data_IF_098783697092
#
_entry.id   IF_098783697092
#
_cell.length_a   1.000
_cell.length_b   1.000
_cell.length_c   1.000
_cell.angle_alpha   90.00
_cell.angle_beta   90.00
_cell.angle_gamma   90.00
#
_symmetry.space_group_name_H-M   'P 1'
#
loop_
_entity.id
_entity.type
_entity.pdbx_description
1 polymer ?
#
# COMPACT_ATOMS: atom_id res chain seq x y z
N UNK A 1 35.98 -5.13 84.35
CA UNK A 1 35.87 -5.10 82.58
C UNK A 1 35.23 -6.55 82.63
N UNK A 2 34.79 -5.98 80.92
CA UNK A 2 33.99 -7.02 80.04
C UNK A 2 33.33 -6.42 79.06
N UNK A 3 33.94 -6.20 77.67
CA UNK A 3 33.51 -5.44 76.52
C UNK A 3 32.03 -6.43 76.31
N UNK A 4 31.01 -5.92 75.63
CA UNK A 4 30.18 -6.59 75.09
C UNK A 4 30.60 -5.54 73.78
N UNK A 5 30.49 -7.19 73.05
CA UNK A 5 30.52 -6.20 70.96
C UNK A 5 29.18 -6.93 70.77
N UNK A 6 28.41 -5.68 70.20
CA UNK A 6 26.71 -5.98 69.75
C UNK A 6 27.31 -5.91 68.13
N UNK A 7 26.86 -7.30 67.82
CA UNK A 7 26.55 -7.86 66.30
C UNK A 7 25.34 -6.77 65.81
N UNK A 8 25.48 -6.00 64.94
CA UNK A 8 24.17 -5.47 64.12
C UNK A 8 24.13 -5.92 62.67
N UNK A 9 23.24 -6.72 62.89
CA UNK A 9 22.64 -7.86 61.59
C UNK A 9 21.60 -6.42 60.55
N UNK A 10 22.47 -6.48 59.51
CA UNK A 10 22.10 -5.41 58.50
C UNK A 10 21.44 -6.20 57.74
N UNK A 11 19.91 -5.79 57.51
CA UNK A 11 18.56 -6.47 56.42
C UNK A 11 19.07 -6.19 55.21
N UNK A 12 19.44 -6.34 54.14
CA UNK A 12 18.98 -5.99 53.06
C UNK A 12 18.34 -6.20 52.16
N UNK A 13 16.84 -4.81 52.27
CA UNK A 13 15.69 -5.25 51.47
C UNK A 13 16.40 -4.85 49.83
N UNK A 14 16.13 -5.89 49.39
CA UNK A 14 16.28 -6.15 48.13
C UNK A 14 14.73 -5.44 47.64
N UNK A 15 14.82 -4.71 46.66
CA UNK A 15 13.34 -3.74 46.23
C UNK A 15 13.76 -4.59 44.86
N UNK A 16 12.58 -5.29 44.55
CA UNK A 16 12.29 -6.00 43.23
C UNK A 16 11.56 -4.84 42.73
N UNK A 17 12.36 -4.64 41.58
CA UNK A 17 12.15 -3.66 40.49
C UNK A 17 11.16 -4.44 39.56
N UNK A 18 9.86 -4.33 39.77
CA UNK A 18 8.59 -5.29 38.77
C UNK A 18 8.87 -4.52 37.41
N UNK A 19 9.17 -4.65 36.78
CA UNK A 19 9.35 -3.67 35.52
C UNK A 19 7.86 -4.15 34.89
N UNK A 20 6.81 -3.24 34.94
CA UNK A 20 5.33 -2.75 34.53
C UNK A 20 5.91 -3.19 32.70
N UNK A 21 4.95 -3.95 32.55
CA UNK A 21 5.25 -4.04 30.69
C UNK A 21 4.78 -2.97 30.43
N UNK A 22 5.65 -2.00 29.65
CA UNK A 22 5.65 -0.89 28.81
C UNK A 22 4.12 -1.06 27.91
N UNK A 23 3.06 -0.70 27.98
CA UNK A 23 2.29 -0.21 27.08
C UNK A 23 2.99 0.02 26.06
N UNK A 24 3.10 -1.03 25.01
CA UNK A 24 3.48 -0.07 23.75
C UNK A 24 2.70 1.21 23.28
N UNK A 25 3.25 2.31 22.83
CA UNK A 25 2.40 3.37 22.31
C UNK A 25 1.74 2.90 21.15
N UNK A 26 0.58 3.43 21.25
CA UNK A 26 -0.02 2.85 19.56
C UNK A 26 1.30 3.62 18.57
N UNK A 27 2.09 2.68 17.87
CA UNK A 27 2.96 3.20 17.06
C UNK A 27 2.01 3.56 16.12
N UNK A 28 3.03 4.68 15.37
CA UNK A 28 2.08 5.39 14.21
C UNK A 28 1.92 4.51 12.81
N UNK A 29 0.98 4.76 11.89
CA UNK A 29 1.16 4.27 10.65
C UNK A 29 1.55 4.89 9.51
N UNK A 30 2.82 4.69 9.28
CA UNK A 30 4.04 5.16 8.15
C UNK A 30 3.60 5.15 6.46
N UNK A 31 3.41 5.72 5.92
CA UNK A 31 2.93 5.74 4.45
C UNK A 31 4.46 6.39 3.95
N UNK A 32 4.96 5.87 2.99
CA UNK A 32 6.27 5.50 2.21
C UNK A 32 5.31 5.92 0.53
N UNK A 33 5.84 7.12 -0.23
CA UNK A 33 5.92 7.14 -1.47
C UNK A 33 6.74 6.76 -2.70
N UNK A 34 6.82 5.77 -3.21
CA UNK A 34 8.20 5.64 -4.14
C UNK A 34 7.56 6.40 -5.31
N UNK A 35 6.65 6.56 -6.12
CA UNK A 35 6.21 7.39 -7.03
C UNK A 35 4.91 6.63 -7.50
N UNK A 36 4.48 6.93 -8.90
CA UNK A 36 3.25 6.28 -9.38
C UNK A 36 2.48 6.14 -8.44
N UNK A 37 2.17 4.38 -8.46
CA UNK A 37 1.03 3.92 -7.31
C UNK A 37 2.22 2.95 -6.35
N UNK A 38 3.69 3.00 -6.32
CA UNK A 38 4.11 2.63 -5.41
C UNK A 38 4.15 3.04 -4.36
N UNK A 39 3.46 2.06 -3.06
CA UNK A 39 3.37 2.43 -1.92
C UNK A 39 4.26 1.77 -0.70
N UNK A 40 5.16 2.29 0.38
CA UNK A 40 5.18 1.11 1.36
C UNK A 40 4.50 1.78 2.61
N UNK A 41 3.72 0.87 3.05
CA UNK A 41 2.75 1.06 4.61
C UNK A 41 3.41 0.35 5.73
N UNK A 42 3.98 0.95 6.88
CA UNK A 42 4.54 0.05 7.81
C UNK A 42 3.49 0.70 8.81
N UNK A 43 2.81 -0.52 9.80
CA UNK A 43 1.69 -0.75 10.43
C UNK A 43 2.72 -0.64 12.10
N UNK A 44 1.44 -0.22 12.75
CA UNK A 44 1.65 -0.19 14.17
C UNK A 44 2.08 -1.69 14.92
N UNK A 45 1.95 -2.40 14.38
CA UNK A 45 1.98 -3.77 14.83
C UNK A 45 3.70 -4.26 14.14
N UNK A 46 4.23 -2.95 13.37
CA UNK A 46 5.19 -3.73 12.99
C UNK A 46 5.68 -3.96 11.98
N UNK A 47 4.34 -4.76 11.35
CA UNK A 47 4.48 -5.09 9.91
C UNK A 47 4.84 -4.55 8.53
N UNK A 48 4.61 -4.69 7.20
CA UNK A 48 5.42 -3.95 6.55
C UNK A 48 4.68 -4.42 5.09
N UNK A 49 3.87 -3.58 3.93
CA UNK A 49 3.39 -3.82 3.05
C UNK A 49 4.05 -2.68 2.13
N UNK A 50 3.55 -3.82 0.98
CA UNK A 50 4.07 -2.84 -0.41
C UNK A 50 2.89 -3.28 -0.95
N UNK A 51 2.54 -1.88 -1.74
CA UNK A 51 1.72 -1.84 -3.30
C UNK A 51 2.19 -1.54 -4.39
N UNK A 52 1.62 -2.03 -5.38
CA UNK A 52 2.14 -1.95 -6.25
C UNK A 52 3.77 -1.77 -7.05
N UNK A 53 4.71 -2.46 -6.14
CA UNK A 53 5.72 -1.92 -5.68
C UNK A 53 6.86 -2.10 -7.01
N UNK A 54 7.02 -0.99 -7.81
CA UNK A 54 7.73 -0.15 -8.83
C UNK A 54 8.58 0.58 -8.00
N UNK A 55 9.69 0.26 -7.43
CA UNK A 55 10.67 0.89 -6.45
C UNK A 55 11.62 1.48 -7.65
N UNK A 56 11.87 1.25 -8.85
CA UNK A 56 12.36 1.54 -10.41
C UNK A 56 11.99 2.50 -10.52
N UNK A 57 10.49 3.50 -10.14
CA UNK A 57 10.17 4.46 -11.04
C UNK A 57 10.81 5.55 -11.21
N UNK A 58 10.81 6.13 -12.66
CA UNK A 58 12.18 7.09 -12.75
C UNK A 58 12.03 8.75 -11.77
N UNK A 59 10.31 8.51 -11.64
CA UNK A 59 10.20 9.63 -10.09
C UNK A 59 11.17 9.33 -8.91
N UNK A 60 11.03 8.61 -8.39
CA UNK A 60 11.68 7.78 -7.31
C UNK A 60 12.76 8.59 -6.81
N UNK A 61 13.39 9.51 -6.57
CA UNK A 61 14.69 10.35 -5.93
C UNK A 61 15.89 9.01 -5.07
N UNK A 62 15.24 8.23 -4.75
CA UNK A 62 16.29 7.13 -4.26
C UNK A 62 16.62 5.92 -5.54
N UNK A 63 17.81 5.76 -5.77
CA UNK A 63 17.64 4.58 -6.78
C UNK A 63 18.51 3.46 -6.35
N UNK A 64 18.16 3.52 -4.70
CA UNK A 64 18.61 2.54 -4.17
C UNK A 64 17.88 1.72 -3.12
N UNK A 65 16.58 2.39 -3.33
CA UNK A 65 15.27 1.83 -2.64
C UNK A 65 15.30 0.33 -2.53
N UNK A 66 15.79 -0.85 -3.54
CA UNK A 66 15.35 -1.86 -3.33
C UNK A 66 16.68 -2.19 -2.11
N UNK A 67 17.22 -2.11 -2.76
CA UNK A 67 18.91 -2.62 -2.04
C UNK A 67 18.94 -2.30 -0.48
N UNK A 68 18.53 -1.42 -0.39
CA UNK A 68 17.98 -0.79 1.18
C UNK A 68 16.51 -1.44 2.11
N UNK A 69 15.96 -1.37 0.87
CA UNK A 69 14.76 -2.59 1.41
C UNK A 69 14.80 -3.42 2.58
N UNK A 70 14.36 -3.66 3.61
CA UNK A 70 14.27 -4.12 4.70
C UNK A 70 13.69 -5.36 4.64
N UNK A 71 12.88 -5.37 6.00
CA UNK A 71 11.57 -6.50 6.24
C UNK A 71 10.51 -6.07 5.20
N UNK A 72 9.94 -6.58 4.11
CA UNK A 72 8.72 -6.63 3.50
C UNK A 72 7.73 -8.10 3.86
N UNK A 73 6.96 -8.20 4.87
CA UNK A 73 5.82 -8.89 5.04
C UNK A 73 4.61 -9.75 3.78
N UNK A 74 4.36 -8.56 2.97
CA UNK A 74 3.27 -8.71 2.04
C UNK A 74 3.90 -7.42 0.98
N UNK A 75 3.50 -8.00 -0.39
CA UNK A 75 3.28 -7.35 -1.45
C UNK A 75 1.66 -7.40 -1.69
N UNK A 76 1.20 -6.43 -2.37
CA UNK A 76 -0.32 -6.42 -2.77
C UNK A 76 -0.12 -5.81 -4.55
N UNK A 77 -0.66 -6.57 -5.27
CA UNK A 77 -0.87 -5.91 -6.45
C UNK A 77 -1.85 -6.07 -7.50
N UNK A 78 -2.25 -4.41 -7.39
CA UNK A 78 -3.67 -4.47 -8.11
C UNK A 78 -4.23 -4.72 -9.29
N UNK A 79 -3.08 -5.36 -10.01
CA UNK A 79 -3.39 -5.28 -11.91
C UNK A 79 -2.09 -5.64 -12.41
N UNK A 80 -2.05 -6.28 -13.84
CA UNK A 80 -1.24 -6.57 -14.59
C UNK A 80 -0.08 -6.16 -14.68
N UNK A 81 -0.37 -4.73 -15.21
CA UNK A 81 0.56 -4.09 -15.92
C UNK A 81 1.72 -3.63 -15.64
N UNK A 82 3.09 -3.70 -15.88
CA UNK A 82 4.63 -3.50 -15.76
C UNK A 82 4.67 -2.47 -14.64
N UNK A 83 4.08 -1.11 -14.63
CA UNK A 83 4.31 -0.16 -13.57
C UNK A 83 3.78 -0.63 -12.14
N UNK A 84 2.84 -1.55 -11.74
CA UNK A 84 2.57 -2.36 -10.83
C UNK A 84 2.85 -3.25 -10.37
N UNK A 85 3.20 -4.00 -11.06
CA UNK A 85 3.90 -5.41 -11.01
C UNK A 85 5.02 -5.39 -10.75
N UNK A 86 6.12 -4.23 -11.30
CA UNK A 86 7.17 -3.69 -11.11
C UNK A 86 8.51 -4.88 -10.57
N UNK A 87 8.78 -4.28 -9.48
CA UNK A 87 9.94 -5.10 -8.69
C UNK A 87 9.62 -6.18 -7.91
N UNK A 88 8.47 -6.69 -7.99
CA UNK A 88 7.28 -7.67 -6.82
C UNK A 88 8.17 -8.96 -7.05
N UNK A 89 8.68 -9.56 -8.14
CA UNK A 89 9.34 -10.98 -7.97
C UNK A 89 10.74 -10.78 -6.93
N UNK A 90 11.37 -9.37 -7.65
CA UNK A 90 12.91 -9.29 -7.03
C UNK A 90 12.86 -9.38 -5.09
N UNK A 91 11.61 -8.46 -5.01
CA UNK A 91 11.34 -7.88 -3.79
C UNK A 91 10.73 -9.18 -2.83
N UNK A 92 10.12 -10.16 -3.36
CA UNK A 92 9.77 -11.16 -3.00
C UNK A 92 10.99 -12.41 -2.58
N UNK A 93 12.46 -12.38 -3.56
CA UNK A 93 12.94 -12.89 -3.20
C UNK A 93 13.96 -12.66 -2.42
N UNK A 94 13.92 -11.71 -2.17
CA UNK A 94 15.38 -10.71 -1.32
C UNK A 94 14.29 -11.11 0.36
N UNK A 95 13.08 -10.63 0.48
CA UNK A 95 12.79 -10.58 1.73
C UNK A 95 11.59 -11.71 2.16
N UNK A 96 11.50 -12.65 1.26
CA UNK A 96 10.56 -13.55 1.62
C UNK A 96 8.99 -12.99 1.55
N UNK A 97 8.37 -11.86 1.11
CA UNK A 97 6.87 -11.42 1.43
C UNK A 97 6.17 -12.55 0.46
N UNK A 98 4.98 -12.02 1.11
CA UNK A 98 3.45 -12.81 0.43
C UNK A 98 2.68 -12.03 -0.61
N UNK A 99 2.38 -12.57 -1.72
CA UNK A 99 2.07 -11.92 -3.03
C UNK A 99 0.42 -11.93 -2.27
N UNK A 100 -0.19 -10.83 -2.27
CA UNK A 100 -1.71 -10.86 -2.71
C UNK A 100 -2.22 -9.88 -3.75
N UNK A 101 -2.81 -10.62 -4.74
CA UNK A 101 -3.24 -10.45 -5.99
C UNK A 101 -4.79 -10.40 -6.23
N UNK A 102 -5.50 -10.13 -7.43
CA UNK A 102 -6.62 -10.81 -8.11
C UNK A 102 -6.59 -12.27 -8.54
N UNK A 103 -7.34 -13.12 -8.46
CA UNK A 103 -7.09 -14.51 -8.79
C UNK A 103 -6.27 -14.78 -9.69
N UNK A 104 -7.11 -14.31 -11.25
CA UNK A 104 -6.24 -14.99 -12.32
C UNK A 104 -4.78 -14.09 -12.25
N UNK A 105 -4.40 -12.73 -11.88
CA UNK A 105 -3.28 -11.92 -11.83
C UNK A 105 -2.33 -13.14 -10.86
N UNK A 106 -2.67 -13.86 -9.97
CA UNK A 106 -1.99 -13.95 -8.91
C UNK A 106 -1.82 -15.73 -9.61
N UNK A 107 -2.29 -16.18 -10.09
CA UNK A 107 -2.19 -17.40 -11.30
C UNK A 107 -1.09 -16.86 -12.63
N UNK A 108 -1.06 -16.52 -12.95
CA UNK A 108 -0.07 -15.76 -13.87
C UNK A 108 0.84 -14.77 -13.32
N UNK A 109 1.30 -14.50 -12.54
CA UNK A 109 2.32 -13.96 -11.90
C UNK A 109 3.00 -14.91 -10.98
N UNK A 110 2.84 -16.26 -10.70
CA UNK A 110 3.52 -17.37 -10.34
C UNK A 110 3.47 -18.24 -11.39
N UNK A 111 2.61 -18.50 -12.28
CA UNK A 111 3.07 -19.30 -13.23
C UNK A 111 4.21 -19.03 -14.57
N UNK A 112 3.75 -17.87 -14.64
CA UNK A 112 4.75 -17.14 -15.71
C UNK A 112 6.11 -16.56 -15.44
N UNK A 113 5.69 -15.67 -14.35
CA UNK A 113 7.19 -14.64 -13.64
C UNK A 113 7.56 -15.55 -12.66
N UNK A 114 7.11 -16.44 -12.42
CA UNK A 114 8.04 -17.60 -11.72
C UNK A 114 8.19 -17.22 -9.99
N UNK A 115 6.97 -16.17 -9.75
CA UNK A 115 7.03 -16.02 -7.89
C UNK A 115 6.94 -17.16 -7.19
N UNK A 116 7.39 -17.32 -6.09
CA UNK A 116 7.63 -18.45 -5.02
C UNK A 116 6.23 -18.59 -4.58
N UNK A 117 5.74 -20.35 -5.29
CA UNK A 117 4.33 -20.63 -5.20
C UNK A 117 4.21 -20.40 -3.43
N UNK A 118 5.25 -21.21 -2.63
CA UNK A 118 5.47 -21.11 -1.08
C UNK A 118 4.57 -19.38 -0.22
N UNK A 119 5.08 -18.61 -1.39
CA UNK A 119 5.06 -17.44 -1.14
C UNK A 119 4.08 -15.85 -1.08
N UNK A 120 2.65 -17.46 -1.66
CA UNK A 120 1.53 -16.95 -2.55
C UNK A 120 0.65 -16.75 -1.35
N UNK A 121 -0.41 -15.98 -0.78
CA UNK A 121 -1.95 -15.88 -0.56
C UNK A 121 -2.38 -16.63 -1.65
N UNK A 122 -3.66 -17.31 -0.44
CA UNK A 122 -4.40 -17.91 -2.15
C UNK A 122 -5.33 -16.64 -2.73
N UNK A 123 -5.00 -16.52 -3.53
CA UNK A 123 -5.55 -15.19 -4.81
C UNK A 123 -7.16 -14.82 -4.04
N UNK A 124 -7.47 -14.10 -4.04
CA UNK A 124 -8.86 -13.00 -3.95
C UNK A 124 -9.23 -12.89 -4.77
N UNK A 125 -10.88 -12.58 -5.01
CA UNK A 125 -11.62 -11.44 -5.75
C UNK A 125 -12.62 -10.26 -5.05
N UNK A 126 -12.60 -9.47 -6.28
CA UNK A 126 -13.71 -8.61 -5.68
C UNK A 126 -14.86 -9.09 -4.66
N UNK A 127 -15.09 -8.02 -3.65
CA UNK A 127 -16.08 -8.49 -2.75
C UNK A 127 -14.64 -9.07 -1.19
N UNK A 128 -13.91 -10.11 -1.58
CA UNK A 128 -13.07 -10.94 -0.58
C UNK A 128 -12.86 -10.01 0.08
N UNK A 129 -12.54 -10.74 1.45
CA UNK A 129 -11.64 -9.50 2.93
C UNK A 129 -10.82 -10.93 3.07
N UNK A 130 -9.38 -10.53 3.42
CA UNK A 130 -8.29 -11.74 3.36
C UNK A 130 -7.80 -10.76 5.07
N UNK A 131 -7.23 -11.67 5.49
CA UNK A 131 -6.24 -11.27 6.66
C UNK A 131 -4.55 -11.01 6.56
N UNK A 132 -4.22 -10.24 7.25
CA UNK A 132 -2.87 -9.86 6.58
C UNK A 132 -2.06 -10.13 8.35
N UNK A 133 -2.26 -11.13 8.85
CA UNK A 133 -2.00 -11.31 10.75
C UNK A 133 -0.83 -10.47 10.96
N UNK A 134 0.13 -10.78 9.68
CA UNK A 134 1.62 -10.18 10.57
C UNK A 134 1.67 -8.43 10.12
N UNK A 135 0.61 -8.07 9.55
CA UNK A 135 0.60 -6.49 9.34
C UNK A 135 -0.79 -5.68 10.58
N UNK A 136 -1.16 -6.97 11.04
CA UNK A 136 -2.43 -6.53 11.86
C UNK A 136 -3.19 -5.78 10.97
N UNK A 137 -3.38 -6.18 10.07
CA UNK A 137 -4.07 -5.55 8.67
C UNK A 137 -5.31 -6.48 8.23
N UNK A 138 -6.44 -6.13 7.69
CA UNK A 138 -7.36 -6.93 7.06
C UNK A 138 -7.25 -6.05 5.55
N UNK A 139 -7.69 -6.86 4.55
CA UNK A 139 -7.36 -6.31 3.29
C UNK A 139 -8.79 -6.67 2.31
N UNK A 140 -9.80 -5.89 2.36
CA UNK A 140 -11.23 -5.88 1.40
C UNK A 140 -10.70 -5.22 -0.01
N UNK A 141 -10.89 -6.38 -1.04
CA UNK A 141 -10.34 -6.30 -2.51
C UNK A 141 -11.48 -5.34 -3.05
N UNK A 142 -11.32 -4.67 -4.00
CA UNK A 142 -12.88 -3.56 -4.46
C UNK A 142 -12.71 -3.32 -5.74
N UNK A 143 -13.89 -3.34 -6.52
CA UNK A 143 -14.14 -3.33 -8.06
C UNK A 143 -12.87 -1.73 -8.55
N UNK A 144 -12.06 -1.84 -9.60
CA UNK A 144 -11.52 -1.47 -10.49
C UNK A 144 -12.06 -1.16 -11.89
N UNK A 145 -12.42 -0.52 -12.49
CA UNK A 145 -12.61 0.23 -14.58
C UNK A 145 -10.72 -0.03 -14.59
N UNK A 146 -10.28 -1.00 -15.78
CA UNK A 146 -9.17 -0.74 -16.26
C UNK A 146 -8.42 -1.70 -16.67
N UNK A 147 -7.68 -1.44 -17.93
CA UNK A 147 -6.91 -3.27 -17.81
C UNK A 147 -6.24 -3.93 -16.86
N UNK A 148 -6.09 -5.30 -17.01
CA UNK A 148 -5.12 -6.28 -16.54
C UNK A 148 -4.53 -7.36 -17.08
N UNK A 149 -3.69 -6.61 -18.72
CA UNK A 149 -3.09 -7.64 -18.96
C UNK A 149 -1.65 -7.94 -18.59
N UNK A 150 -0.94 -8.96 -18.31
CA UNK A 150 0.52 -9.36 -17.70
C UNK A 150 1.62 -9.41 -18.95
N UNK A 151 2.30 -8.39 -19.51
CA UNK A 151 3.08 -8.63 -20.14
C UNK A 151 4.60 -9.39 -19.81
N UNK A 152 4.72 -10.62 -20.48
CA UNK A 152 6.19 -11.50 -19.45
C UNK A 152 7.27 -10.89 -19.68
N UNK A 153 8.39 -10.41 -19.12
CA UNK A 153 9.39 -10.20 -19.41
C UNK A 153 10.23 -10.85 -20.35
N UNK A 154 9.85 -11.98 -20.87
CA UNK A 154 10.69 -13.11 -21.91
C UNK A 154 10.02 -12.71 -23.30
N UNK A 155 8.59 -11.93 -23.25
CA UNK A 155 8.06 -11.82 -24.61
C UNK A 155 8.97 -10.35 -25.31
N UNK A 156 10.17 -10.33 -25.88
CA UNK A 156 10.37 -8.79 -26.64
C UNK A 156 9.33 -9.36 -27.79
N UNK A 157 8.31 -8.36 -27.32
CA UNK A 157 7.17 -7.92 -28.65
C UNK A 157 7.95 -8.33 -29.97
N UNK A 158 7.66 -9.40 -30.61
CA UNK A 158 7.98 -9.40 -32.57
C UNK A 158 6.69 -8.40 -32.57
N UNK A 159 7.06 -7.89 -33.93
CA UNK A 159 6.44 -6.45 -34.51
C UNK A 159 5.08 -7.44 -34.95
N UNK A 160 4.05 -7.18 -34.36
CA UNK A 160 2.83 -8.13 -34.79
C UNK A 160 1.92 -8.84 -33.72
N UNK A 161 3.27 -9.46 -32.62
CA UNK A 161 2.85 -10.17 -31.53
C UNK A 161 3.22 -9.86 -30.54
N UNK A 162 2.37 -9.11 -29.68
CA UNK A 162 2.29 -8.47 -28.30
C UNK A 162 1.44 -9.82 -27.79
N UNK A 163 2.52 -10.76 -26.81
CA UNK A 163 1.60 -11.27 -26.14
C UNK A 163 1.76 -11.29 -24.58
N UNK A 164 0.41 -10.60 -24.38
CA UNK A 164 -0.53 -9.90 -23.30
C UNK A 164 -1.03 -10.60 -22.86
N UNK A 165 -1.24 -11.45 -21.42
CA UNK A 165 -1.73 -12.35 -20.84
C UNK A 165 -3.07 -11.99 -20.27
N UNK A 166 -3.85 -11.70 -20.17
CA UNK A 166 -5.46 -11.50 -19.58
C UNK A 166 -5.54 -11.75 -18.14
N UNK A 167 -5.47 -11.18 -17.36
CA UNK A 167 -4.75 -11.18 -15.51
C UNK A 167 -6.27 -11.22 -14.65
N UNK A 168 -7.01 -11.05 -15.71
CA UNK A 168 -8.48 -10.93 -14.40
C UNK A 168 -8.97 -9.95 -14.58
N UNK A 169 -9.65 -9.52 -13.61
CA UNK A 169 -10.04 -7.70 -13.68
C UNK A 169 -9.35 -7.18 -12.22
N UNK A 170 -8.84 -6.10 -13.09
CA UNK A 170 -8.10 -4.77 -11.97
C UNK A 170 -8.68 -4.67 -10.62
N UNK A 171 -7.92 -4.46 -9.64
CA UNK A 171 -8.35 -3.71 -8.63
C UNK A 171 -8.26 -2.68 -7.26
N UNK A 172 -8.73 -2.62 -6.82
CA UNK A 172 -8.48 -1.52 -5.87
C UNK A 172 -8.55 -2.38 -4.39
N UNK A 173 -7.66 -1.43 -3.36
CA UNK A 173 -7.83 -2.21 -1.85
C UNK A 173 -8.06 -1.45 -1.13
N UNK A 174 -8.81 -1.94 0.06
CA UNK A 174 -9.50 -1.21 1.24
C UNK A 174 -8.61 -1.48 2.57
N UNK A 175 -7.44 -1.29 2.75
CA UNK A 175 -6.70 -1.65 4.13
C UNK A 175 -7.05 -1.31 5.25
N UNK A 176 -7.69 -2.28 6.24
CA UNK A 176 -7.98 -1.62 7.46
C UNK A 176 -6.86 -2.34 8.50
N UNK A 177 -6.21 -1.28 9.43
CA UNK A 177 -4.91 -1.61 9.88
C UNK A 177 -5.75 -1.56 11.49
N UNK A 178 -5.21 -2.60 12.07
CA UNK A 178 -5.25 -2.43 13.85
C UNK A 178 -4.72 -1.42 14.44
N UNK A 179 -5.50 -0.58 15.63
CA UNK A 179 -5.06 0.53 15.42
C UNK A 179 -4.21 1.72 14.87
N UNK A 180 -4.58 1.77 13.63
CA UNK A 180 -4.32 2.44 12.52
C UNK A 180 -5.50 3.30 11.46
N UNK A 181 -4.81 3.60 10.48
CA UNK A 181 -6.11 4.30 9.54
C UNK A 181 -6.82 3.11 8.45
N UNK A 182 -7.53 3.54 8.03
CA UNK A 182 -8.05 3.05 6.74
C UNK A 182 -7.55 3.55 5.78
N UNK A 183 -7.04 2.64 4.91
CA UNK A 183 -6.38 3.42 3.48
C UNK A 183 -7.35 2.62 2.28
N UNK A 184 -7.59 3.59 1.53
CA UNK A 184 -8.20 2.98 0.05
C UNK A 184 -7.18 3.67 -1.02
N UNK A 185 -6.32 2.41 -1.45
CA UNK A 185 -5.84 2.46 -2.57
C UNK A 185 -6.56 1.80 -3.95
N UNK A 186 -6.57 2.81 -4.79
CA UNK A 186 -7.42 3.09 -6.10
C UNK A 186 -6.85 2.26 -6.99
N UNK A 187 -5.76 1.87 -7.11
CA UNK A 187 -5.57 1.08 -8.19
C UNK A 187 -5.22 2.17 -9.40
N UNK A 188 -5.40 1.61 -10.54
CA UNK A 188 -5.43 2.25 -12.17
C UNK A 188 -7.23 1.95 -12.09
N UNK A 189 -7.95 3.12 -12.18
CA UNK A 189 -9.44 2.99 -12.78
C UNK A 189 -10.26 4.14 -13.09
N UNK A 190 -11.07 4.21 -13.90
CA UNK A 190 -11.51 5.14 -14.01
C UNK A 190 -12.48 5.40 -12.60
N UNK A 191 -13.27 6.63 -12.94
CA UNK A 191 -14.49 6.83 -11.49
C UNK A 191 -15.30 6.25 -11.88
N UNK A 192 -16.19 4.87 -11.02
CA UNK A 192 -17.06 4.35 -11.40
C UNK A 192 -18.18 4.23 -9.74
N UNK A 193 -19.46 3.78 -10.51
CA UNK A 193 -20.15 4.39 -9.11
C UNK A 193 -19.95 2.99 -7.64
N UNK A 194 -19.72 2.38 -7.80
CA UNK A 194 -19.44 0.75 -6.94
C UNK A 194 -18.11 1.93 -5.66
N UNK A 195 -17.37 2.56 -6.25
CA UNK A 195 -16.75 3.39 -5.12
C UNK A 195 -18.12 3.85 -3.86
N UNK A 196 -18.86 4.09 -4.17
CA UNK A 196 -20.14 4.37 -3.64
C UNK A 196 -20.60 3.54 -2.40
N UNK A 197 -20.01 2.01 -2.74
CA UNK A 197 -20.30 1.27 -1.68
C UNK A 197 -19.11 1.16 -0.74
N UNK A 198 -18.53 1.53 -0.84
CA UNK A 198 -16.84 1.80 0.08
C UNK A 198 -17.30 2.35 1.61
N UNK A 199 -17.96 3.19 1.44
CA UNK A 199 -17.83 4.01 2.81
C UNK A 199 -19.25 3.84 3.84
N UNK A 200 -20.37 2.73 2.75
CA UNK A 200 -21.29 1.98 3.43
C UNK A 200 -20.84 0.76 4.36
N UNK A 201 -19.54 -0.15 3.78
CA UNK A 201 -18.92 -1.00 5.01
C UNK A 201 -17.72 -0.37 5.76
N UNK A 202 -16.91 0.64 5.30
CA UNK A 202 -15.73 1.03 6.03
C UNK A 202 -15.81 2.78 6.28
N UNK A 203 -15.69 3.44 7.18
CA UNK A 203 -14.89 4.55 6.91
C UNK A 203 -13.59 4.64 6.43
N UNK A 204 -13.07 5.62 5.57
CA UNK A 204 -12.00 5.82 4.47
C UNK A 204 -11.37 6.87 4.90
N UNK A 205 -10.15 6.64 6.07
CA UNK A 205 -9.15 7.85 6.84
C UNK A 205 -8.51 8.61 5.63
N UNK A 206 -7.98 7.32 4.54
CA UNK A 206 -6.63 7.81 3.63
C UNK A 206 -7.10 7.69 2.40
N UNK A 207 -7.08 7.91 0.99
CA UNK A 207 -7.51 7.53 0.09
C UNK A 207 -6.28 8.15 -0.93
N UNK A 208 -5.67 7.00 -1.38
CA UNK A 208 -4.74 7.46 -2.75
C UNK A 208 -5.57 7.49 -4.09
N UNK A 209 -5.42 8.31 -4.34
CA UNK A 209 -5.89 8.22 -5.32
C UNK A 209 -5.71 8.73 -6.79
N UNK A 210 -5.68 7.81 -7.84
CA UNK A 210 -4.95 7.69 -9.26
C UNK A 210 -5.73 9.32 -10.14
N UNK A 211 -4.81 10.34 -10.23
CA UNK A 211 -5.07 11.39 -10.97
C UNK A 211 -4.95 11.88 -12.51
N UNK A 212 -3.79 11.06 -12.73
CA UNK A 212 -2.97 11.31 -14.26
C UNK A 212 -3.74 11.25 -15.19
N UNK A 213 -5.28 11.09 -15.36
CA UNK A 213 -6.46 11.23 -16.71
C UNK A 213 -5.29 10.19 -17.64
N UNK A 214 -5.31 9.99 -18.97
CA UNK A 214 -5.16 9.25 -19.92
C UNK A 214 -5.44 7.90 -19.93
N UNK A 215 -5.12 6.84 -18.91
CA UNK A 215 -5.66 5.84 -18.63
C UNK A 215 -6.27 5.49 -17.33
N UNK A 216 -6.24 6.41 -16.15
CA UNK A 216 -7.17 6.44 -15.35
C UNK A 216 -8.13 7.65 -15.22
N UNK A 217 -7.99 7.77 -13.88
CA UNK A 217 -8.92 8.99 -13.52
C UNK A 217 -8.47 10.67 -13.77
N UNK A 218 -8.74 11.63 -14.46
CA UNK A 218 -8.18 12.46 -14.30
C UNK A 218 -8.57 13.17 -12.91
N UNK A 219 -7.97 15.07 -12.51
CA UNK A 219 -8.33 15.36 -11.38
C UNK A 219 -9.85 15.49 -11.45
N UNK A 220 -10.85 15.47 -12.25
CA UNK A 220 -12.03 15.94 -12.27
C UNK A 220 -12.71 14.95 -11.50
N UNK A 221 -12.92 13.07 -12.30
CA UNK A 221 -13.21 12.27 -12.26
C UNK A 221 -12.87 12.38 -10.58
N UNK A 222 -11.41 12.02 -9.94
CA UNK A 222 -11.07 11.53 -8.83
C UNK A 222 -11.67 12.75 -7.69
N UNK A 223 -11.72 13.87 -8.31
CA UNK A 223 -12.07 14.80 -7.08
C UNK A 223 -14.07 14.30 -7.03
N UNK A 224 -14.59 13.63 -7.80
CA UNK A 224 -15.76 13.17 -7.71
C UNK A 224 -15.68 11.39 -7.25
N UNK A 225 -14.84 10.75 -7.23
CA UNK A 225 -14.42 9.64 -6.33
C UNK A 225 -14.49 9.80 -4.68
N UNK A 226 -13.70 11.06 -4.77
CA UNK A 226 -13.70 11.82 -3.67
C UNK A 226 -14.89 12.50 -2.34
N UNK A 227 -15.67 12.59 -3.67
CA UNK A 227 -17.03 13.41 -3.09
C UNK A 227 -18.18 11.87 -2.55
N UNK A 228 -17.56 11.16 -2.98
CA UNK A 228 -18.61 9.93 -3.38
C UNK A 228 -17.95 8.59 -1.82
N UNK A 229 -16.58 8.23 -2.08
CA UNK A 229 -15.54 8.02 -1.04
C UNK A 229 -15.63 8.41 0.43
N UNK A 230 -15.88 9.56 0.37
CA UNK A 230 -15.62 10.64 1.85
C UNK A 230 -14.48 10.55 2.67
N UNK A 231 -13.41 10.27 2.21
CA UNK A 231 -12.16 10.10 2.62
C UNK A 231 -11.97 11.06 4.03
N UNK A 232 -10.82 10.79 5.10
CA UNK A 232 -11.03 12.32 5.43
C UNK A 232 -10.08 12.95 5.06
N UNK A 233 -8.96 12.20 4.44
CA UNK A 233 -7.64 12.89 3.60
C UNK A 233 -7.27 12.17 2.49
N UNK A 234 -7.01 12.24 1.27
CA UNK A 234 -6.79 12.13 -0.40
C UNK A 234 -5.51 12.45 -0.65
N UNK A 235 -4.60 11.24 -1.33
CA UNK A 235 -3.42 11.45 -1.85
C UNK A 235 -3.35 11.78 -2.78
N UNK A 236 -3.06 12.06 -4.00
CA UNK A 236 -2.64 11.74 -5.38
C UNK A 236 -1.62 11.29 -5.49
N UNK A 237 -1.87 10.15 -6.78
CA UNK A 237 -0.95 9.19 -7.45
C UNK A 237 -1.11 8.87 -8.48
N UNK A 238 0.03 8.25 -8.83
CA UNK A 238 -0.22 8.24 -10.47
C UNK A 238 -0.45 9.36 -11.51
N UNK A 239 0.83 9.86 -11.39
CA UNK A 239 0.77 11.29 -12.15
C UNK A 239 2.37 11.84 -12.53
N UNK A 240 2.44 12.03 -13.97
CA UNK A 240 4.01 12.81 -14.17
C UNK A 240 5.00 12.23 -14.19
N UNK A 241 4.43 10.77 -14.42
CA UNK A 241 5.59 9.63 -14.20
C UNK A 241 5.47 9.52 -15.97
N UNK A 242 5.11 9.75 -17.11
CA UNK A 242 4.60 9.67 -18.30
C UNK A 242 4.35 10.86 -18.61
N UNK A 243 4.83 11.62 -20.20
CA UNK A 243 4.24 12.93 -20.70
C UNK A 243 2.09 12.91 -20.54
N UNK A 244 2.16 11.79 -21.05
CA UNK A 244 0.39 11.92 -21.13
C UNK A 244 -0.33 11.72 -19.84
N UNK A 245 0.15 11.10 -18.91
CA UNK A 245 -0.12 11.66 -17.55
C UNK A 245 -0.22 13.22 -17.15
N UNK A 246 -1.44 14.13 -17.70
CA UNK A 246 -1.05 15.10 -17.58
C UNK A 246 -1.84 15.89 -16.43
N UNK A 247 -2.42 15.41 -15.46
CA UNK A 247 -2.94 15.47 -14.27
C UNK A 247 -2.29 16.08 -13.40
N UNK A 248 -2.53 16.82 -12.57
CA UNK A 248 -1.49 17.70 -11.27
C UNK A 248 -2.04 17.81 -10.02
N UNK A 249 -1.75 17.94 -8.89
CA UNK A 249 -2.02 18.11 -8.25
C UNK A 249 -3.05 19.59 -7.77
N UNK A 250 -2.49 20.90 -8.43
CA UNK A 250 -3.07 21.91 -8.39
C UNK A 250 -4.45 21.67 -9.24
N UNK A 251 -3.95 20.98 -10.33
CA UNK A 251 -5.71 20.51 -10.95
C UNK A 251 -6.85 20.04 -10.26
N UNK A 252 -6.16 18.77 -9.65
CA UNK A 252 -6.79 18.18 -8.38
C UNK A 252 -7.65 19.19 -7.23
N UNK A 253 -6.47 19.93 -6.66
CA UNK A 253 -7.22 20.84 -5.46
C UNK A 253 -8.10 21.83 -6.49
N UNK A 254 -7.71 22.39 -7.30
CA UNK A 254 -9.30 22.77 -7.95
C UNK A 254 -10.21 22.38 -8.04
N UNK A 255 -10.49 20.98 -8.64
CA UNK A 255 -11.61 20.51 -8.84
C UNK A 255 -12.06 19.78 -7.35
N UNK A 256 -11.28 19.79 -6.25
CA UNK A 256 -11.58 19.44 -5.01
C UNK A 256 -12.64 20.35 -4.57
N UNK A 257 -12.02 21.71 -4.94
CA UNK A 257 -12.37 23.04 -4.37
C UNK A 257 -13.71 23.50 -4.71
N UNK A 258 -14.54 23.16 -5.90
CA UNK A 258 -15.35 23.51 -6.67
C UNK A 258 -16.26 22.16 -6.00
N UNK A 259 -16.20 21.55 -5.15
CA UNK A 259 -16.86 20.23 -4.38
C UNK A 259 -16.54 20.71 -2.87
N UNK A 260 -15.71 21.69 -2.50
CA UNK A 260 -15.72 22.12 -1.05
C UNK A 260 -14.97 21.23 -0.14
N UNK A 261 -13.71 20.43 -0.98
CA UNK A 261 -13.16 18.95 -0.20
C UNK A 261 -11.82 19.69 -0.56
N UNK A 262 -11.20 20.20 -1.08
CA UNK A 262 -9.90 20.95 -1.28
C UNK A 262 -9.33 20.85 0.31
N UNK A 263 -9.78 21.21 1.22
CA UNK A 263 -9.24 20.45 2.70
C UNK A 263 -8.83 19.42 2.81
N UNK A 264 -9.10 18.24 2.59
CA UNK A 264 -8.67 17.19 2.37
C UNK A 264 -7.27 16.52 1.91
N UNK A 265 -7.21 17.37 0.78
CA UNK A 265 -5.90 17.00 -0.02
C UNK A 265 -4.58 17.28 0.83
N UNK A 266 -3.79 16.11 0.72
CA UNK A 266 -2.52 15.60 0.82
C UNK A 266 -1.55 16.05 -0.07
N UNK A 267 -0.72 16.74 -0.23
CA UNK A 267 0.09 16.32 -1.25
C UNK A 267 1.59 16.09 -1.15
N UNK A 268 1.81 14.87 -1.51
CA UNK A 268 3.25 14.31 -1.19
C UNK A 268 4.09 14.48 -2.81
N UNK A 269 5.61 14.41 -2.61
CA UNK A 269 6.35 14.00 -3.80
C UNK A 269 7.28 12.69 -3.41
N UNK A 270 7.31 12.21 -4.50
CA UNK A 270 7.68 10.57 -4.46
C UNK A 270 9.42 10.97 -3.45
N UNK A 271 9.24 9.89 -2.68
CA UNK A 271 10.31 9.73 -1.85
C UNK A 271 9.75 10.34 -0.36
N UNK A 272 8.97 10.68 0.12
CA UNK A 272 8.38 10.80 1.15
C UNK A 272 8.08 10.25 2.20
N UNK A 273 7.48 10.71 3.41
CA UNK A 273 7.04 9.48 4.35
C UNK A 273 5.77 10.29 5.12
N UNK A 274 4.86 10.04 5.42
CA UNK A 274 3.42 10.58 5.80
C UNK A 274 3.19 9.64 7.21
N UNK A 275 2.98 9.96 8.24
CA UNK A 275 2.31 9.35 9.17
C UNK A 275 0.90 9.76 9.57
N UNK A 276 0.69 8.88 9.95
CA UNK A 276 -1.17 8.64 10.78
C UNK A 276 -1.50 8.10 11.74
#
# INVERSE_FOLDING_TARGET
MLRMIGRALGALLLAGMLASPALAGKGETKLHWYGQSAWKIETPSGGVILIDPWLTVPTNPDKNSIAELGRVDYILITHGHSDHVGNALEIAKKTGAKLLAPYGLGLNIVSVLGYPKDQTIYPGNVGGTIDLPKAGAKVMIVNAVHGSELVPPAYKAEPGHATALASGNPVGYVIMIKGGPTIYHTGDTAVTEDMKLIPMFHHVDVMLACIGGYFTMDPTGAALAVQWVKPRHVIPMHFGTYPVLAGTPEQFRAALAKRKLDGRLIVMKPGQDRAF
#
